data_IF_689491176241
#
_entry.id   IF_689491176241
#
_cell.length_a   1.000
_cell.length_b   1.000
_cell.length_c   1.000
_cell.angle_alpha   90.00
_cell.angle_beta   90.00
_cell.angle_gamma   90.00
#
_symmetry.space_group_name_H-M   'P 1'
#
loop_
_entity.id
_entity.type
_entity.pdbx_description
1 polymer ?
#
# COMPACT_ATOMS: atom_id res chain seq x y z
N UNK A 1 -97.61 -53.79 25.63
CA UNK A 1 -97.27 -53.16 24.60
C UNK A 1 -96.77 -51.58 24.99
N UNK A 2 -95.53 -51.09 25.02
CA UNK A 2 -95.14 -50.24 25.28
C UNK A 2 -94.64 -49.19 24.20
N UNK A 3 -95.53 -48.03 23.88
CA UNK A 3 -95.42 -47.28 22.72
C UNK A 3 -94.16 -46.35 22.78
N UNK A 4 -93.30 -46.35 21.78
CA UNK A 4 -92.33 -45.24 21.82
C UNK A 4 -92.09 -44.14 21.70
N UNK A 5 -92.00 -42.92 22.63
CA UNK A 5 -91.81 -41.82 22.31
C UNK A 5 -90.15 -41.48 21.39
N UNK A 6 -90.21 -41.24 20.82
CA UNK A 6 -88.78 -40.49 19.80
C UNK A 6 -88.39 -39.12 19.96
N UNK A 7 -87.23 -39.24 20.66
CA UNK A 7 -86.98 -37.67 21.14
C UNK A 7 -86.37 -37.58 19.62
N UNK A 8 -86.79 -36.07 19.28
CA UNK A 8 -86.63 -35.47 18.20
C UNK A 8 -85.71 -34.22 18.89
N UNK A 9 -84.56 -33.94 19.01
CA UNK A 9 -83.68 -32.84 19.09
C UNK A 9 -83.84 -31.73 17.91
N UNK A 10 -84.45 -30.84 18.48
CA UNK A 10 -84.48 -29.49 17.09
C UNK A 10 -83.04 -29.54 17.21
N UNK A 11 -82.38 -29.02 16.50
CA UNK A 11 -80.83 -28.38 16.20
C UNK A 11 -80.86 -26.95 16.21
N UNK A 12 -80.54 -26.89 17.11
CA UNK A 12 -80.54 -25.36 17.30
C UNK A 12 -79.40 -24.22 16.03
N UNK A 13 -80.25 -23.77 15.21
CA UNK A 13 -79.66 -22.47 14.20
C UNK A 13 -78.77 -22.12 15.00
N UNK A 14 -77.33 -22.01 14.50
CA UNK A 14 -76.62 -21.53 14.94
C UNK A 14 -76.60 -19.83 14.09
N UNK A 15 -77.09 -19.27 14.73
CA UNK A 15 -77.30 -17.36 14.12
C UNK A 15 -75.11 -17.23 14.16
N UNK A 16 -75.18 -17.08 12.83
CA UNK A 16 -73.67 -16.25 13.37
C UNK A 16 -73.22 -14.84 13.39
N UNK A 17 -73.34 -14.41 14.64
CA UNK A 17 -72.59 -12.76 14.93
C UNK A 17 -72.63 -12.46 13.94
N UNK A 18 -72.88 -11.03 13.19
CA UNK A 18 -72.29 -10.26 12.24
C UNK A 18 -70.61 -10.22 12.65
N UNK A 19 -69.82 -10.98 11.54
CA UNK A 19 -68.05 -10.30 11.85
C UNK A 19 -68.39 -8.79 11.99
N UNK A 20 -68.15 -8.07 12.98
CA UNK A 20 -67.64 -6.46 13.41
C UNK A 20 -66.43 -6.70 11.85
N UNK A 21 -66.43 -6.01 10.45
CA UNK A 21 -65.90 -5.86 9.64
C UNK A 21 -64.42 -4.60 10.14
N UNK A 22 -63.46 -5.59 10.55
CA UNK A 22 -62.11 -4.68 11.51
C UNK A 22 -61.80 -3.44 10.41
N UNK A 23 -62.09 -1.94 10.21
CA UNK A 23 -61.27 -1.55 9.37
C UNK A 23 -60.16 -1.41 10.10
N UNK A 24 -59.33 -1.97 9.42
CA UNK A 24 -57.35 -1.59 9.12
C UNK A 24 -57.36 -0.17 8.60
N UNK A 25 -58.01 0.56 9.44
CA UNK A 25 -57.40 2.26 8.67
C UNK A 25 -56.01 1.76 8.73
N UNK A 26 -55.31 2.48 7.23
CA UNK A 26 -54.11 2.09 6.87
C UNK A 26 -53.07 3.30 7.74
N UNK A 27 -52.57 2.95 8.32
CA UNK A 27 -52.03 3.78 9.53
C UNK A 27 -50.24 4.39 8.93
N UNK A 28 -50.94 5.29 7.61
CA UNK A 28 -49.68 6.20 7.01
C UNK A 28 -48.94 6.83 8.17
N UNK A 29 -49.96 7.30 8.74
CA UNK A 29 -49.38 8.50 10.26
C UNK A 29 -48.60 7.31 11.75
N UNK A 30 -48.77 6.32 11.23
CA UNK A 30 -47.94 5.61 12.60
C UNK A 30 -46.53 6.34 12.49
N UNK A 31 -45.96 6.86 11.89
CA UNK A 31 -44.52 7.53 11.92
C UNK A 31 -44.77 8.54 12.91
N UNK A 32 -45.83 9.51 12.98
CA UNK A 32 -46.19 10.62 14.78
C UNK A 32 -46.47 10.12 15.70
N UNK A 33 -46.65 8.38 15.81
CA UNK A 33 -46.23 7.88 17.48
C UNK A 33 -44.83 7.45 17.57
N UNK A 34 -43.75 8.08 17.00
CA UNK A 34 -42.54 8.01 17.52
C UNK A 34 -41.93 8.31 18.76
N UNK A 35 -41.40 7.68 19.52
CA UNK A 35 -41.00 8.55 21.09
C UNK A 35 -40.49 9.56 20.67
N UNK A 36 -41.02 11.13 21.43
CA UNK A 36 -40.00 11.81 21.32
C UNK A 36 -39.22 11.77 21.09
N UNK A 37 -38.42 11.19 21.44
CA UNK A 37 -36.47 11.65 21.16
C UNK A 37 -36.02 11.39 20.03
N UNK A 38 -37.16 11.29 19.08
CA UNK A 38 -36.66 11.00 17.60
C UNK A 38 -36.85 12.68 17.18
N UNK A 39 -37.96 12.89 17.65
CA UNK A 39 -38.13 14.40 17.16
C UNK A 39 -37.00 15.22 17.61
N UNK A 40 -36.76 15.38 19.01
CA UNK A 40 -35.91 16.16 19.71
C UNK A 40 -34.34 16.52 19.01
N UNK A 41 -33.89 15.03 18.51
CA UNK A 41 -32.66 15.17 17.84
C UNK A 41 -32.74 15.68 16.19
N UNK A 42 -32.22 16.46 16.38
CA UNK A 42 -32.34 17.41 15.05
C UNK A 42 -31.37 17.30 13.71
N UNK A 43 -31.75 15.99 13.79
CA UNK A 43 -31.07 15.55 12.27
C UNK A 43 -29.22 15.11 13.01
N UNK A 44 -29.16 15.43 14.37
CA UNK A 44 -27.76 15.17 14.63
C UNK A 44 -27.08 14.08 14.92
N UNK A 45 -28.12 13.38 15.24
CA UNK A 45 -27.41 11.66 14.92
C UNK A 45 -27.43 11.13 13.16
N UNK A 46 -27.91 11.84 12.50
CA UNK A 46 -27.94 11.27 11.14
C UNK A 46 -26.65 11.84 10.66
N UNK A 47 -26.25 13.29 11.09
CA UNK A 47 -24.86 13.89 10.58
C UNK A 47 -23.68 13.19 11.43
N UNK A 48 -24.27 13.03 12.54
CA UNK A 48 -22.87 12.32 13.26
C UNK A 48 -22.68 10.62 12.63
N UNK A 49 -23.78 9.76 12.07
CA UNK A 49 -23.74 8.60 11.29
C UNK A 49 -23.04 8.75 9.59
N UNK A 50 -23.55 10.21 9.13
CA UNK A 50 -22.98 10.50 7.36
C UNK A 50 -21.51 10.43 7.96
N UNK A 51 -20.90 11.85 9.07
CA UNK A 51 -19.96 12.00 9.27
C UNK A 51 -18.80 10.41 9.33
N UNK A 52 -19.50 9.78 9.98
CA UNK A 52 -18.44 8.47 10.52
C UNK A 52 -18.63 7.61 9.33
N UNK A 53 -19.67 7.69 8.38
CA UNK A 53 -19.62 6.59 7.40
C UNK A 53 -18.71 7.26 6.38
N UNK A 54 -18.59 8.48 5.84
CA UNK A 54 -17.46 9.58 5.31
C UNK A 54 -16.32 9.27 5.50
N UNK A 55 -16.07 9.33 7.11
CA UNK A 55 -14.35 8.83 6.98
C UNK A 55 -13.91 7.87 6.97
N UNK A 56 -15.05 6.92 7.47
CA UNK A 56 -14.48 5.31 6.68
C UNK A 56 -14.16 5.42 5.50
N UNK A 57 -15.29 5.98 4.79
CA UNK A 57 -15.21 5.62 3.72
C UNK A 57 -13.62 6.44 2.55
N UNK A 58 -13.55 7.61 3.15
CA UNK A 58 -12.73 8.27 2.95
C UNK A 58 -11.34 6.93 3.83
N UNK A 59 -11.03 6.35 4.52
CA UNK A 59 -9.81 5.52 5.17
C UNK A 59 -9.70 4.34 4.36
N UNK A 60 -10.82 3.92 3.68
CA UNK A 60 -10.88 2.78 2.69
C UNK A 60 -10.26 2.86 1.52
N UNK A 61 -10.58 4.44 1.16
CA UNK A 61 -10.43 4.34 -0.29
C UNK A 61 -8.70 4.51 -0.46
N UNK A 62 -8.25 5.59 0.70
CA UNK A 62 -6.94 5.94 0.80
C UNK A 62 -5.94 4.56 1.19
N UNK A 63 -6.98 3.75 2.10
CA UNK A 63 -6.25 2.03 2.08
C UNK A 63 -6.03 1.50 0.74
N UNK A 64 -7.15 1.43 -0.33
CA UNK A 64 -7.25 0.63 -1.32
C UNK A 64 -6.24 1.02 -2.32
N UNK A 65 -6.07 2.55 -2.72
CA UNK A 65 -5.49 3.15 -3.03
C UNK A 65 -3.89 2.99 -2.87
N UNK A 66 -3.45 2.89 -1.56
CA UNK A 66 -2.02 2.71 -1.43
C UNK A 66 -1.76 1.28 -1.63
N UNK A 67 -2.20 0.48 -2.39
CA UNK A 67 -1.72 -1.12 -2.44
C UNK A 67 -0.70 -1.21 -3.07
N UNK A 68 0.39 -1.37 -2.68
CA UNK A 68 1.82 -1.97 -3.00
C UNK A 68 1.37 -3.59 -3.55
N UNK A 69 1.83 -3.72 -5.17
CA UNK A 69 1.78 -4.76 -5.81
C UNK A 69 3.62 -5.10 -5.36
N UNK A 70 3.74 -6.71 -5.25
CA UNK A 70 4.66 -6.50 -5.27
C UNK A 70 5.83 -6.82 -6.54
N UNK A 71 6.85 -6.62 -6.33
CA UNK A 71 7.45 -6.33 -7.71
C UNK A 71 7.79 -7.45 -8.46
N UNK A 72 6.94 -7.62 -9.55
CA UNK A 72 7.30 -9.42 -10.20
C UNK A 72 8.64 -8.78 -11.20
N UNK A 73 9.68 -9.27 -10.73
CA UNK A 73 11.23 -8.79 -11.58
C UNK A 73 10.77 -9.90 -12.54
N UNK A 74 11.55 -9.15 -13.99
CA UNK A 74 11.81 -9.75 -15.11
C UNK A 74 12.61 -10.91 -15.28
N UNK A 75 12.00 -12.06 -15.40
CA UNK A 75 12.68 -13.16 -15.25
C UNK A 75 14.01 -13.42 -16.07
N UNK A 76 14.82 -13.92 -15.59
CA UNK A 76 15.90 -14.34 -16.14
C UNK A 76 16.52 -14.27 -17.95
N UNK A 77 15.19 -14.67 -18.45
CA UNK A 77 14.89 -14.80 -19.93
C UNK A 77 15.01 -13.72 -20.52
N UNK A 78 14.86 -12.00 -19.61
CA UNK A 78 14.53 -11.15 -20.09
C UNK A 78 15.94 -10.21 -20.36
N UNK A 79 16.90 -10.88 -19.80
CA UNK A 79 18.48 -10.02 -20.09
C UNK A 79 18.91 -10.89 -21.23
N UNK A 80 18.62 -10.46 -22.25
CA UNK A 80 19.80 -10.83 -23.24
C UNK A 80 21.03 -9.83 -23.40
N UNK A 81 22.37 -9.79 -23.13
CA UNK A 81 23.02 -9.47 -23.28
C UNK A 81 23.50 -8.58 -24.57
N UNK A 82 23.30 -7.44 -24.48
CA UNK A 82 23.87 -6.88 -25.84
C UNK A 82 25.52 -7.37 -25.34
N UNK A 83 26.47 -8.54 -26.33
CA UNK A 83 26.69 -8.17 -27.57
C UNK A 83 27.14 -9.93 -27.03
N UNK A 84 26.15 -11.09 -27.52
CA UNK A 84 26.54 -12.50 -27.72
C UNK A 84 27.30 -13.15 -28.91
N UNK A 85 27.52 -11.55 -30.24
CA UNK A 85 28.02 -12.22 -31.03
C UNK A 85 29.62 -12.24 -31.15
N UNK A 86 30.39 -11.88 -30.09
CA UNK A 86 31.77 -11.67 -29.98
C UNK A 86 32.35 -13.18 -28.85
N UNK A 87 31.38 -14.16 -28.40
CA UNK A 87 32.06 -15.06 -28.17
C UNK A 87 32.92 -15.73 -29.41
N UNK A 88 33.57 -15.32 -30.17
CA UNK A 88 34.76 -15.94 -31.01
C UNK A 88 35.29 -17.07 -30.06
N UNK A 89 35.17 -18.49 -30.74
CA UNK A 89 36.18 -18.89 -30.92
C UNK A 89 37.72 -18.78 -30.46
N UNK A 90 38.13 -19.27 -29.60
CA UNK A 90 39.91 -18.97 -28.96
C UNK A 90 40.46 -19.79 -30.35
N UNK A 91 40.95 -19.07 -31.26
CA UNK A 91 41.98 -19.44 -32.38
C UNK A 91 43.20 -18.53 -31.81
N UNK A 92 44.22 -20.10 -31.32
CA UNK A 92 45.34 -20.73 -30.83
C UNK A 92 46.29 -19.57 -32.33
N UNK A 93 46.19 -19.04 -33.06
CA UNK A 93 47.49 -19.24 -33.82
C UNK A 93 46.93 -17.76 -35.06
N UNK A 94 47.51 -16.83 -34.13
CA UNK A 94 48.18 -15.17 -34.13
C UNK A 94 48.07 -15.11 -33.14
N UNK A 95 49.63 -14.26 -32.37
CA UNK A 95 49.37 -13.57 -31.43
C UNK A 95 49.28 -12.02 -31.85
N UNK A 96 48.68 -11.65 -31.60
CA UNK A 96 48.39 -10.10 -31.33
C UNK A 96 47.02 -9.72 -30.46
N UNK A 97 47.14 -9.86 -29.51
CA UNK A 97 46.16 -9.23 -28.77
C UNK A 97 46.17 -7.63 -28.52
N UNK A 98 44.95 -6.79 -29.12
CA UNK A 98 45.48 -5.33 -29.38
C UNK A 98 44.27 -5.18 -27.99
N UNK A 99 44.62 -5.17 -26.67
CA UNK A 99 43.11 -4.86 -25.53
C UNK A 99 43.26 -3.16 -25.74
N UNK A 100 41.54 -3.68 -26.32
CA UNK A 100 40.86 -2.11 -26.38
C UNK A 100 40.54 -2.37 -24.77
N UNK A 101 40.99 -1.96 -24.22
CA UNK A 101 40.55 -1.04 -22.55
C UNK A 101 39.27 -0.28 -23.08
N UNK A 102 38.10 -0.66 -22.66
CA UNK A 102 36.75 0.16 -22.91
C UNK A 102 36.80 0.36 -20.89
N UNK A 103 37.98 1.68 -21.23
CA UNK A 103 38.10 2.67 -20.52
C UNK A 103 36.94 3.14 -20.23
N UNK A 104 35.43 3.17 -20.05
CA UNK A 104 34.61 3.81 -19.50
C UNK A 104 33.94 3.77 -18.58
N UNK A 105 34.86 4.87 -17.70
CA UNK A 105 34.28 4.97 -16.10
C UNK A 105 33.05 5.57 -16.32
N UNK A 106 31.67 5.15 -16.32
CA UNK A 106 30.43 5.26 -16.19
C UNK A 106 30.41 6.31 -14.92
N UNK A 107 29.99 7.34 -14.42
CA UNK A 107 29.74 8.70 -13.96
C UNK A 107 29.12 7.57 -12.74
N UNK A 108 29.20 7.82 -11.85
CA UNK A 108 28.74 6.61 -10.76
C UNK A 108 28.48 7.62 -9.17
N UNK A 109 27.14 7.58 -8.48
CA UNK A 109 26.90 7.98 -7.51
C UNK A 109 26.80 7.01 -6.70
N UNK A 110 27.92 6.64 -5.47
CA UNK A 110 27.42 5.80 -4.07
C UNK A 110 26.07 6.72 -3.30
N UNK A 111 25.20 5.67 -2.68
CA UNK A 111 24.49 5.92 -1.74
C UNK A 111 24.74 4.73 -0.95
N UNK A 112 25.11 5.49 0.78
CA UNK A 112 25.23 4.67 1.27
C UNK A 112 24.24 4.95 2.83
N UNK A 113 23.16 3.61 2.93
CA UNK A 113 22.32 3.07 4.04
C UNK A 113 22.72 3.34 5.16
N UNK A 114 22.38 4.54 5.70
CA UNK A 114 23.32 3.91 7.51
C UNK A 114 22.12 3.37 8.65
N UNK A 115 22.64 2.86 9.96
CA UNK A 115 21.75 2.28 10.67
C UNK A 115 20.43 1.04 10.67
N UNK A 116 20.96 0.47 9.53
CA UNK A 116 20.38 -1.07 9.11
C UNK A 116 21.06 -2.20 10.42
N UNK A 117 20.51 -3.06 10.68
CA UNK A 117 21.05 -4.43 11.68
C UNK A 117 21.33 -4.91 10.54
N UNK A 118 23.06 -5.47 11.25
CA UNK A 118 23.68 -6.35 10.86
C UNK A 118 23.16 -7.95 10.69
N UNK A 119 22.94 -8.46 9.42
CA UNK A 119 22.65 -9.87 9.36
C UNK A 119 22.43 -10.13 8.15
N UNK A 120 21.57 -11.16 7.93
CA UNK A 120 20.87 -11.76 6.27
C UNK A 120 20.29 -10.92 5.56
N UNK A 121 19.74 -9.51 6.29
CA UNK A 121 18.41 -9.22 6.00
C UNK A 121 18.90 -7.94 4.71
N UNK A 122 18.14 -7.55 4.09
CA UNK A 122 18.43 -6.70 2.99
C UNK A 122 17.77 -5.26 3.14
N UNK A 123 18.51 -4.35 3.04
CA UNK A 123 17.96 -2.69 2.59
C UNK A 123 17.54 -2.63 1.45
N UNK A 124 16.09 -2.35 1.03
CA UNK A 124 15.23 -1.49 -0.01
C UNK A 124 15.89 -0.75 -0.23
N UNK A 125 16.01 0.24 -1.04
CA UNK A 125 16.10 1.74 -1.97
C UNK A 125 15.34 1.96 -3.20
N UNK A 126 14.71 3.29 -3.17
CA UNK A 126 13.61 3.59 -3.91
C UNK A 126 14.00 5.24 -4.14
N UNK A 127 14.18 5.63 -5.69
CA UNK A 127 14.53 6.86 -6.09
C UNK A 127 13.40 7.55 -6.73
N UNK A 128 13.04 8.59 -6.50
CA UNK A 128 11.90 9.45 -6.69
C UNK A 128 12.18 10.47 -7.88
N UNK A 129 11.73 11.01 -8.49
CA UNK A 129 11.98 12.33 -9.33
C UNK A 129 10.67 13.21 -9.37
N UNK A 130 9.81 12.78 -8.82
CA UNK A 130 8.73 13.48 -8.89
C UNK A 130 7.72 13.74 -7.75
N UNK A 131 7.13 14.70 -6.75
CA UNK A 131 6.04 14.42 -5.46
C UNK A 131 4.63 13.03 -6.13
N UNK A 132 4.19 13.47 -7.30
CA UNK A 132 3.17 12.25 -7.55
C UNK A 132 4.06 10.88 -7.80
N UNK A 133 4.67 10.54 -7.89
CA UNK A 133 5.38 9.12 -7.34
C UNK A 133 6.16 8.96 -6.31
N UNK A 134 6.15 9.48 -5.11
CA UNK A 134 6.80 10.11 -3.93
C UNK A 134 6.45 9.09 -2.93
N UNK A 135 7.33 7.97 -2.56
CA UNK A 135 6.57 7.18 -1.58
C UNK A 135 5.59 6.20 -2.58
N UNK A 136 5.37 5.87 -3.23
CA UNK A 136 5.25 4.74 -4.06
C UNK A 136 5.66 3.89 -4.90
N UNK A 137 6.30 2.99 -4.11
CA UNK A 137 7.69 2.16 -4.72
C UNK A 137 7.03 1.26 -6.70
N UNK A 138 6.08 1.42 -7.17
CA UNK A 138 5.02 1.10 -7.63
C UNK A 138 5.85 2.00 -9.34
N UNK A 139 5.80 3.09 -8.53
CA UNK A 139 6.15 4.49 -9.45
C UNK A 139 7.85 4.49 -9.32
N UNK A 140 8.78 4.55 -8.42
CA UNK A 140 10.03 4.63 -8.31
C UNK A 140 10.65 4.62 -9.57
N UNK A 141 11.68 5.47 -9.50
CA UNK A 141 12.58 5.75 -10.92
C UNK A 141 13.34 4.98 -10.71
N UNK A 142 13.97 4.44 -9.80
CA UNK A 142 15.06 3.45 -9.54
C UNK A 142 15.05 2.51 -8.36
N UNK A 143 15.21 1.41 -8.10
CA UNK A 143 14.68 0.83 -6.94
C UNK A 143 16.02 -0.77 -6.96
N UNK A 144 16.33 -0.51 -5.89
CA UNK A 144 17.40 -1.49 -5.83
C UNK A 144 17.32 -2.43 -4.06
N UNK A 145 17.84 -3.09 -4.26
CA UNK A 145 17.79 -3.87 -2.65
C UNK A 145 19.98 -4.00 -2.76
N UNK A 146 20.28 -4.04 -1.21
CA UNK A 146 21.75 -3.76 -1.08
C UNK A 146 21.71 -4.55 0.49
N UNK A 147 22.48 -5.02 0.34
CA UNK A 147 23.42 -6.45 1.31
C UNK A 147 23.60 -5.38 2.40
N UNK A 148 22.87 -5.84 3.49
CA UNK A 148 23.87 -5.04 5.15
C UNK A 148 25.15 -5.85 5.07
N UNK A 149 26.51 -4.51 5.02
CA UNK A 149 27.15 -5.15 5.73
C UNK A 149 27.66 -5.44 7.44
N UNK A 150 28.13 -6.14 7.96
CA UNK A 150 28.48 -6.14 9.07
C UNK A 150 28.53 -5.27 10.16
N UNK A 151 28.96 -3.96 9.60
CA UNK A 151 28.79 -2.92 10.04
C UNK A 151 27.58 -1.84 10.33
N UNK A 152 26.83 -2.20 9.77
CA UNK A 152 25.40 -2.08 9.77
C UNK A 152 24.77 -0.64 8.73
N UNK A 153 26.35 -1.04 7.57
CA UNK A 153 26.06 -0.08 6.47
C UNK A 153 25.63 -0.69 5.41
N UNK A 154 24.72 -0.43 4.59
CA UNK A 154 24.43 -0.84 3.24
C UNK A 154 24.82 0.07 2.13
N UNK A 155 25.04 -0.05 1.22
CA UNK A 155 25.86 0.63 0.22
C UNK A 155 25.76 0.37 -1.36
N UNK A 156 25.59 0.95 -2.17
CA UNK A 156 24.95 0.92 -3.54
C UNK A 156 25.84 1.92 -4.29
N UNK A 157 25.81 1.82 -6.07
CA UNK A 157 26.46 2.76 -6.50
C UNK A 157 25.37 2.70 -7.62
N UNK A 158 24.84 3.75 -8.57
CA UNK A 158 24.11 4.07 -9.29
C UNK A 158 24.35 4.84 -10.37
N UNK A 159 24.42 4.70 -11.99
CA UNK A 159 25.12 5.41 -12.84
C UNK A 159 24.59 6.71 -12.83
N UNK A 160 25.11 7.73 -13.05
CA UNK A 160 25.01 9.06 -13.12
C UNK A 160 23.54 9.31 -14.02
N UNK A 161 23.38 8.35 -15.13
CA UNK A 161 22.86 8.55 -16.48
C UNK A 161 21.36 8.55 -15.64
N UNK A 162 21.18 7.51 -14.82
CA UNK A 162 19.85 6.84 -14.09
C UNK A 162 19.04 8.01 -13.11
N UNK A 163 20.38 9.11 -13.14
CA UNK A 163 19.66 9.78 -11.83
C UNK A 163 19.57 11.67 -12.44
N UNK A 164 18.16 12.12 -12.18
CA UNK A 164 17.85 13.20 -12.61
C UNK A 164 18.89 13.96 -12.00
N UNK A 165 18.78 15.52 -12.01
CA UNK A 165 19.35 16.76 -11.19
C UNK A 165 18.98 16.64 -9.75
N UNK A 166 17.73 16.49 -9.36
CA UNK A 166 17.30 16.51 -8.31
C UNK A 166 16.20 15.65 -8.19
N UNK A 167 16.40 14.58 -6.91
CA UNK A 167 15.32 13.68 -6.65
C UNK A 167 15.73 13.51 -5.03
N UNK A 168 14.51 12.46 -4.61
CA UNK A 168 14.50 12.01 -3.29
C UNK A 168 14.51 10.29 -3.21
N UNK A 169 15.39 9.91 -2.16
CA UNK A 169 15.12 8.53 -1.55
C UNK A 169 14.85 8.41 -0.93
N UNK A 170 13.56 6.94 -0.85
CA UNK A 170 13.44 6.36 0.64
C UNK A 170 14.42 5.01 0.64
N UNK A 171 14.47 4.78 1.84
CA UNK A 171 14.74 3.37 1.87
C UNK A 171 14.72 2.50 3.21
N UNK A 172 14.57 1.37 3.48
CA UNK A 172 13.46 0.57 4.89
C UNK A 172 14.72 -0.43 4.87
N UNK A 173 15.10 -0.97 6.20
CA UNK A 173 15.69 -2.24 6.12
C UNK A 173 14.49 -3.44 6.33
N UNK A 174 14.30 -4.70 5.38
CA UNK A 174 13.64 -5.65 5.42
C UNK A 174 14.15 -6.97 6.33
N UNK A 175 14.00 -6.81 7.83
CA UNK A 175 14.20 -7.82 8.54
C UNK A 175 13.35 -9.21 8.64
N UNK A 176 12.54 -9.50 7.74
CA UNK A 176 12.08 -10.59 7.32
C UNK A 176 12.34 -11.14 5.83
N UNK A 177 12.70 -10.20 4.76
CA UNK A 177 12.90 -10.43 3.51
C UNK A 177 11.91 -10.81 2.79
N UNK A 178 10.41 -10.21 3.26
CA UNK A 178 9.02 -10.35 2.68
C UNK A 178 9.08 -9.58 1.04
N UNK A 179 10.06 -8.66 1.24
CA UNK A 179 10.02 -7.19 0.32
C UNK A 179 9.21 -6.37 0.56
N UNK A 180 8.82 -6.26 1.15
CA UNK A 180 7.96 -5.20 1.91
C UNK A 180 8.12 -4.12 3.18
N UNK A 181 7.68 -3.48 3.31
CA UNK A 181 7.45 -2.37 4.54
C UNK A 181 6.83 -3.15 5.71
N UNK A 182 6.98 -3.62 6.84
CA UNK A 182 6.33 -4.15 7.83
C UNK A 182 5.36 -3.09 8.33
N UNK A 183 4.32 -3.65 9.00
CA UNK A 183 3.43 -2.10 9.50
C UNK A 183 2.90 -2.90 10.64
N UNK A 184 2.55 -2.30 11.68
CA UNK A 184 1.59 -2.94 12.36
C UNK A 184 0.19 -2.37 12.32
N UNK A 185 -0.96 -2.80 13.10
CA UNK A 185 -2.46 -2.64 12.70
C UNK A 185 -2.63 -1.74 12.54
N UNK A 186 -1.82 0.19 12.86
CA UNK A 186 -1.97 1.05 12.90
C UNK A 186 -1.61 1.56 11.45
N UNK A 187 -1.05 0.84 10.82
CA UNK A 187 -0.14 1.72 9.48
C UNK A 187 1.36 2.31 9.61
N UNK A 188 1.71 1.58 11.14
CA UNK A 188 2.97 2.43 11.71
C UNK A 188 4.31 1.19 11.03
N UNK A 189 5.07 2.11 10.69
CA UNK A 189 6.46 0.90 10.25
C UNK A 189 6.82 0.23 11.64
N UNK A 190 7.07 -0.92 11.44
CA UNK A 190 7.18 -1.79 12.85
C UNK A 190 9.39 -1.73 12.03
N UNK A 191 9.24 -1.45 10.95
CA UNK A 191 10.80 -1.89 10.50
C UNK A 191 11.79 -0.62 10.26
N UNK A 192 13.28 -0.32 10.36
CA UNK A 192 13.85 0.77 9.82
C UNK A 192 12.92 1.46 8.76
N UNK A 193 12.97 2.39 8.85
CA UNK A 193 13.06 3.16 7.56
C UNK A 193 13.55 4.75 7.38
N UNK A 194 13.63 5.59 6.37
CA UNK A 194 14.59 6.87 6.06
C UNK A 194 14.20 7.43 4.71
N UNK A 195 14.52 8.36 4.93
CA UNK A 195 14.31 9.52 3.50
C UNK A 195 15.25 10.01 3.40
N UNK A 196 15.85 10.55 2.64
CA UNK A 196 17.04 11.72 2.22
C UNK A 196 16.36 12.84 2.92
N UNK A 197 17.72 13.65 3.08
CA UNK A 197 17.84 14.80 3.43
C UNK A 197 17.07 14.98 4.93
N UNK A 198 17.18 13.55 5.41
CA UNK A 198 16.61 13.66 6.79
C UNK A 198 15.01 13.67 7.15
N UNK A 199 14.25 14.06 6.56
CA UNK A 199 13.08 14.16 5.92
C UNK A 199 12.39 13.12 7.15
N UNK A 200 11.21 14.17 7.85
CA UNK A 200 10.44 13.70 8.85
C UNK A 200 9.10 14.23 8.92
N UNK A 201 8.14 13.50 8.33
CA UNK A 201 6.24 13.33 8.47
C UNK A 201 6.30 13.50 10.07
N UNK A 202 5.03 13.95 10.26
CA UNK A 202 4.86 14.47 11.85
C UNK A 202 3.49 13.10 11.65
N UNK A 203 3.04 12.83 10.77
CA UNK A 203 1.86 11.75 10.29
C UNK A 203 1.45 11.29 9.09
N UNK A 204 3.18 10.45 8.97
CA UNK A 204 2.94 9.73 7.19
C UNK A 204 4.01 9.86 6.96
N UNK A 205 4.78 9.83 5.49
CA UNK A 205 5.82 10.37 5.03
C UNK A 205 5.78 11.63 4.91
N UNK A 206 7.09 12.28 5.02
CA UNK A 206 7.55 13.43 4.50
C UNK A 206 6.79 14.12 3.05
N UNK A 207 6.89 15.32 2.95
CA UNK A 207 6.81 15.73 1.60
C UNK A 207 7.44 15.44 0.34
N UNK A 208 7.87 15.60 -0.53
CA UNK A 208 8.46 15.31 -1.49
C UNK A 208 9.84 16.27 -1.65
N UNK A 209 8.92 17.47 -1.52
CA UNK A 209 10.18 18.62 -1.21
C UNK A 209 11.30 18.78 -0.07
N UNK A 210 10.69 17.80 0.87
CA UNK A 210 11.39 17.89 2.55
C UNK A 210 12.72 17.01 2.22
N UNK A 211 11.91 15.90 0.87
CA UNK A 211 13.04 14.70 1.05
C UNK A 211 14.15 15.43 -0.34
N UNK A 212 13.86 15.67 -0.89
CA UNK A 212 14.53 16.19 -2.74
C UNK A 212 15.96 16.87 -1.89
N UNK A 213 17.10 16.26 -2.43
CA UNK A 213 18.63 16.56 -2.68
C UNK A 213 18.80 16.85 -4.22
N UNK A 214 19.98 17.63 -4.11
CA UNK A 214 20.73 17.75 -5.29
C UNK A 214 21.41 16.87 -5.46
N UNK A 215 21.49 16.30 -6.90
CA UNK A 215 22.77 15.30 -7.19
C UNK A 215 23.84 15.91 -7.48
N UNK A 216 25.16 14.74 -6.71
CA UNK A 216 25.98 15.00 -6.25
C UNK A 216 26.55 15.09 -7.82
N UNK A 217 27.82 15.87 -8.34
CA UNK A 217 28.58 15.58 -9.13
C UNK A 217 29.71 13.99 -9.14
N UNK A 218 30.63 13.40 -10.31
CA UNK A 218 31.00 12.14 -10.26
C UNK A 218 32.05 12.68 -9.50
N UNK A 219 32.74 11.66 -8.50
CA UNK A 219 33.33 11.52 -7.47
C UNK A 219 33.25 11.99 -6.49
N UNK A 220 32.13 12.85 -6.05
CA UNK A 220 32.02 13.68 -5.27
C UNK A 220 31.70 12.71 -3.27
N UNK A 221 31.18 13.36 -2.76
CA UNK A 221 30.89 12.90 -1.52
C UNK A 221 29.48 11.59 -1.90
N UNK A 222 29.87 10.83 -0.94
CA UNK A 222 28.32 9.92 -1.03
C UNK A 222 27.15 10.49 -0.42
N UNK A 223 26.29 10.13 -0.91
CA UNK A 223 24.93 10.21 0.15
C UNK A 223 24.50 9.26 0.71
N UNK A 224 24.37 9.73 2.16
CA UNK A 224 24.24 9.39 3.12
C UNK A 224 22.56 9.32 3.84
N UNK A 225 22.18 8.19 4.09
CA UNK A 225 20.59 8.13 4.20
C UNK A 225 20.59 7.81 5.88
N UNK A 226 20.34 7.90 6.76
CA UNK A 226 20.08 7.19 8.07
C UNK A 226 18.70 6.71 7.99
N UNK A 227 18.19 5.33 8.53
CA UNK A 227 17.54 4.75 8.95
C UNK A 227 17.14 4.16 10.41
N UNK A 228 15.94 4.43 10.84
CA UNK A 228 16.02 4.29 12.44
C UNK A 228 15.03 3.40 12.93
#
# INVERSE_FOLDING_TARGET
>A
MKQMENGFESQTEITSDPIDEIELEPSWNAWQSLPERWQQNHGSLLMAFATLVFLTGIGVLTYRQNRFRPPAFPDASSINPPNNEQLTALDLASGEVSLQAANGSADQVMIRVIGAIPGDALVWLAIYNAETSFNDPENALVAAQVPVQPNGVAACTIPIEQLPTRFAIAAFHDTDNDGALSRNQFGIPAERYGFSNDARGKFGPPAFEEAVIDRPANGETPIEIQIY
#
